data_IF_872055589422
#
_entry.id   IF_872055589422
#
_cell.length_a   1.000
_cell.length_b   1.000
_cell.length_c   1.000
_cell.angle_alpha   90.00
_cell.angle_beta   90.00
_cell.angle_gamma   90.00
#
_symmetry.space_group_name_H-M   'P 1'
#
loop_
_entity.id
_entity.type
_entity.pdbx_description
1 polymer ?
#
# COMPACT_ATOMS: atom_id res chain seq x y z
N UNK A 1 -25.37 3.30 -2.35
CA UNK A 1 -24.02 4.46 -2.05
C UNK A 1 -22.61 4.60 -1.93
N UNK A 2 -22.06 4.51 -3.19
CA UNK A 2 -20.74 4.46 -3.39
C UNK A 2 -20.08 5.06 -2.46
N UNK A 3 -19.46 4.49 -1.43
CA UNK A 3 -18.56 5.13 -0.38
C UNK A 3 -17.28 5.44 -1.11
N UNK A 4 -17.60 6.94 -0.79
CA UNK A 4 -15.99 7.59 -1.25
C UNK A 4 -14.58 6.92 -0.39
N UNK A 5 -13.42 6.47 -1.34
CA UNK A 5 -12.67 6.00 -0.37
C UNK A 5 -11.87 6.89 0.03
N UNK A 6 -12.55 7.43 1.47
CA UNK A 6 -12.15 8.22 1.88
C UNK A 6 -10.71 7.54 3.37
N UNK A 7 -9.38 7.57 2.70
CA UNK A 7 -8.37 7.18 2.88
C UNK A 7 -8.28 5.86 3.52
N UNK A 8 -9.28 5.20 3.41
CA UNK A 8 -8.98 3.69 4.01
C UNK A 8 -7.39 3.53 3.69
N UNK A 9 -6.74 2.81 4.43
CA UNK A 9 -5.05 2.33 4.50
C UNK A 9 -5.17 1.42 3.61
N UNK A 10 -3.84 0.90 2.43
CA UNK A 10 -3.91 -0.07 1.63
C UNK A 10 -3.87 -1.11 2.45
N UNK A 11 -3.60 -1.53 3.69
CA UNK A 11 -3.97 -2.75 5.11
C UNK A 11 -5.37 -3.28 4.83
N UNK A 12 -5.96 -2.43 4.62
CA UNK A 12 -7.48 -2.33 4.63
C UNK A 12 -7.85 -2.84 3.88
N UNK A 13 -7.84 -2.26 2.28
CA UNK A 13 -8.32 -2.88 1.27
C UNK A 13 -8.61 -4.63 0.91
N UNK A 14 -9.72 -4.88 0.36
CA UNK A 14 -10.22 -5.99 -0.08
C UNK A 14 -9.93 -6.16 -2.00
N UNK A 15 -9.68 -7.48 -2.23
CA UNK A 15 -9.09 -7.78 -3.62
C UNK A 15 -10.12 -6.10 -4.37
N UNK A 16 -11.59 -6.88 -3.97
CA UNK A 16 -12.64 -5.94 -4.84
C UNK A 16 -12.58 -5.05 -4.89
N UNK A 17 -11.84 -3.51 -3.84
CA UNK A 17 -11.25 -2.62 -3.69
C UNK A 17 -10.14 -2.54 -4.54
N UNK A 18 -9.49 -3.37 -4.58
CA UNK A 18 -8.20 -2.89 -5.62
C UNK A 18 -8.18 -3.07 -6.79
N UNK A 19 -9.35 -4.11 -7.06
CA UNK A 19 -9.50 -4.19 -8.58
C UNK A 19 -9.73 -3.06 -9.33
N UNK A 20 -11.02 -2.69 -8.48
CA UNK A 20 -11.41 -0.96 -8.95
C UNK A 20 -10.34 0.47 -8.69
N UNK A 21 -9.23 0.04 -8.14
CA UNK A 21 -8.31 1.22 -7.67
C UNK A 21 -7.24 0.91 -8.26
N UNK A 22 -6.59 -0.33 -9.56
CA UNK A 22 -6.02 -0.64 -9.83
C UNK A 22 -4.38 -0.11 -10.36
N UNK A 23 -5.01 1.45 -11.20
CA UNK A 23 -3.70 1.80 -11.12
C UNK A 23 -3.03 2.65 -9.79
N UNK A 24 -3.42 3.01 -9.30
CA UNK A 24 -3.71 3.84 -7.59
C UNK A 24 -2.32 3.37 -7.04
N UNK A 25 -3.00 1.69 -7.24
CA UNK A 25 -2.35 0.56 -6.21
C UNK A 25 -0.93 0.26 -6.76
N UNK A 26 -0.78 0.44 -8.42
CA UNK A 26 0.36 -0.12 -8.63
C UNK A 26 1.66 1.31 -8.98
N UNK A 27 0.84 2.00 -8.87
CA UNK A 27 1.37 3.34 -8.81
C UNK A 27 2.75 3.23 -6.98
N UNK A 28 1.46 3.10 -6.35
CA UNK A 28 2.40 2.85 -5.11
C UNK A 28 3.37 1.31 -4.60
N UNK A 29 3.38 0.39 -5.26
CA UNK A 29 4.13 -1.25 -4.89
C UNK A 29 5.44 -0.94 -6.21
N UNK A 30 5.42 -0.17 -7.01
CA UNK A 30 6.03 -0.24 -8.24
C UNK A 30 7.48 0.25 -7.87
N UNK A 31 7.41 1.34 -6.77
CA UNK A 31 8.40 2.15 -6.25
C UNK A 31 8.24 1.95 -4.67
N UNK A 32 8.54 1.26 -4.05
CA UNK A 32 7.63 1.12 -2.49
C UNK A 32 9.17 1.05 -1.88
N UNK A 33 8.69 2.31 -0.90
CA UNK A 33 9.80 3.17 0.25
C UNK A 33 9.32 2.48 2.02
N UNK A 34 8.34 1.55 1.94
CA UNK A 34 7.31 1.03 3.05
C UNK A 34 7.04 -0.09 2.96
N UNK A 35 7.38 -0.40 3.80
CA UNK A 35 6.56 -2.25 4.13
C UNK A 35 5.67 -2.04 5.75
N UNK A 36 4.72 -2.97 5.72
CA UNK A 36 4.03 -2.77 6.75
C UNK A 36 4.13 -3.95 7.40
N UNK A 37 5.18 -3.68 8.76
CA UNK A 37 5.50 -5.27 9.63
C UNK A 37 3.91 -6.01 9.72
N UNK A 38 2.94 -5.65 10.23
CA UNK A 38 1.74 -6.30 10.20
C UNK A 38 1.22 -7.14 8.99
N UNK A 39 0.85 -6.06 8.40
CA UNK A 39 0.12 -6.85 6.80
C UNK A 39 0.85 -6.90 5.99
N UNK A 40 2.03 -6.59 5.81
CA UNK A 40 3.08 -7.01 4.54
C UNK A 40 2.98 -6.51 3.52
N UNK A 41 1.79 -5.45 3.44
CA UNK A 41 1.52 -4.80 2.02
C UNK A 41 2.65 -3.57 2.17
N UNK A 42 3.12 -3.52 1.10
CA UNK A 42 3.82 -2.53 0.83
C UNK A 42 3.66 -0.84 -0.08
N UNK A 43 3.80 0.16 0.25
CA UNK A 43 3.47 0.99 -0.42
C UNK A 43 4.58 2.15 -0.33
N UNK A 44 4.73 3.27 -1.21
CA UNK A 44 5.65 4.24 -1.72
C UNK A 44 5.35 5.27 -0.10
N UNK A 45 3.84 5.33 0.04
CA UNK A 45 3.48 6.68 1.39
C UNK A 45 3.39 5.50 2.60
N UNK A 46 4.19 5.80 3.77
CA UNK A 46 3.89 5.44 4.74
C UNK A 46 2.19 5.95 5.72
N UNK A 47 1.72 6.26 4.94
CA UNK A 47 0.30 6.93 5.45
C UNK A 47 -0.58 5.79 4.74
N UNK A 48 -0.06 5.13 3.95
CA UNK A 48 -0.93 4.39 3.49
C UNK A 48 -0.81 2.73 4.16
N UNK A 49 -0.07 2.58 5.15
CA UNK A 49 0.08 1.50 6.13
C UNK A 49 -0.14 1.50 7.23
N UNK A 50 -1.01 0.72 8.04
CA UNK A 50 -1.24 0.35 9.91
C UNK A 50 -0.26 0.32 10.41
N UNK A 51 0.76 -0.60 10.03
CA UNK A 51 2.76 -0.63 11.02
C UNK A 51 3.78 0.00 9.64
N UNK A 52 3.90 1.15 9.11
CA UNK A 52 4.90 1.44 8.02
C UNK A 52 6.35 1.30 8.87
N UNK A 53 7.37 0.48 7.94
CA UNK A 53 8.59 0.48 8.81
C UNK A 53 9.06 0.75 6.87
N UNK A 54 10.21 1.40 7.30
CA UNK A 54 11.44 1.76 5.95
C UNK A 54 11.66 0.81 5.71
N UNK A 55 11.45 0.59 4.20
CA UNK A 55 12.10 -0.28 3.20
C UNK A 55 13.57 -0.13 3.17
N UNK A 56 15.00 -1.01 4.18
CA UNK A 56 16.14 -0.73 3.49
C UNK A 56 16.46 -1.14 2.62
N UNK A 57 17.60 -0.62 1.98
CA UNK A 57 17.29 -0.71 0.68
C UNK A 57 18.03 -2.41 0.39
N UNK A 58 16.95 -3.30 -0.50
CA UNK A 58 17.71 -4.40 -0.82
C UNK A 58 18.13 -3.80 -1.87
N UNK A 59 20.11 -3.88 -1.71
CA UNK A 59 20.91 -3.77 -2.79
C UNK A 59 20.27 -5.52 -3.46
N UNK A 60 19.51 -5.43 -4.91
CA UNK A 60 20.31 -7.00 -5.48
C UNK A 60 21.69 -7.03 -5.67
N UNK A 61 22.65 -7.50 -4.99
CA UNK A 61 23.86 -8.06 -5.48
C UNK A 61 23.93 -8.75 -7.10
#
# INVERSE_FOLDING_TARGET
MAKAIKKTRFCQLTEKQVAGHLEEFLEQVTRPRYICRRCLRVSHDKRNLCKPEKLKTFARD
#
